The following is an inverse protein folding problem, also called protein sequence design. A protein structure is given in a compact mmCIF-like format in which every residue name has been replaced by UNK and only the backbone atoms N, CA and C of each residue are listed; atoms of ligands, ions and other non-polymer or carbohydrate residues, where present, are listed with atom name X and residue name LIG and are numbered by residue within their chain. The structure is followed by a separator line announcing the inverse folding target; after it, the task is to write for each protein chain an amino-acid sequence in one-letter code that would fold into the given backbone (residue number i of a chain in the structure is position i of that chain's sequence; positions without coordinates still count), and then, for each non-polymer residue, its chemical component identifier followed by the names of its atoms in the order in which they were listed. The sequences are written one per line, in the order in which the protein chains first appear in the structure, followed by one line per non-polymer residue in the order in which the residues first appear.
data_IF_277016387245
#
_entry.id   IF_277016387245
#
_cell.length_a   1.000
_cell.length_b   1.000
_cell.length_c   1.000
_cell.angle_alpha   90.00
_cell.angle_beta   90.00
_cell.angle_gamma   90.00
#
_symmetry.space_group_name_H-M   'P 1'
#
loop_
_entity.id
_entity.type
_entity.pdbx_description
1 polymer ?
#
# COMPACT_ATOMS: atom_id res chain seq x y z
N UNK A 1 13.90 2.84 -1.12
CA UNK A 1 14.54 3.25 -0.54
C UNK A 1 15.51 4.10 -0.24
N UNK A 2 15.22 5.62 0.16
CA UNK A 2 16.13 6.81 -0.28
C UNK A 2 17.16 6.75 0.33
N UNK A 3 18.37 6.70 -0.86
CA UNK A 3 19.99 6.86 -0.52
C UNK A 3 20.27 7.81 0.38
N UNK A 4 20.72 7.39 1.50
CA UNK A 4 21.67 8.43 2.93
C UNK A 4 21.02 8.74 3.17
N UNK A 5 19.60 8.44 3.66
CA UNK A 5 18.48 8.47 5.08
C UNK A 5 19.50 8.57 6.44
N UNK A 6 20.77 8.28 6.58
CA UNK A 6 21.53 8.73 8.02
C UNK A 6 22.08 10.11 8.11
N UNK A 7 21.67 11.00 6.53
CA UNK A 7 22.36 11.95 6.37
C UNK A 7 21.31 12.99 7.05
N UNK A 8 22.02 14.07 8.35
CA UNK A 8 20.56 14.88 9.22
C UNK A 8 20.22 15.41 7.73
N UNK A 9 20.67 15.89 7.27
CA UNK A 9 19.83 16.92 5.60
C UNK A 9 19.10 16.34 5.08
N UNK A 10 19.07 15.09 4.47
CA UNK A 10 18.59 14.03 3.98
C UNK A 10 17.13 13.95 4.93
N UNK A 11 17.48 13.36 6.19
CA UNK A 11 16.36 13.55 7.01
C UNK A 11 15.43 14.61 7.23
N UNK A 12 16.06 15.67 7.57
CA UNK A 12 15.44 16.67 7.99
C UNK A 12 14.96 16.88 6.47
N UNK A 13 15.20 16.74 5.51
CA UNK A 13 14.22 17.04 4.18
C UNK A 13 12.90 16.38 4.11
N UNK A 14 13.04 15.30 4.44
CA UNK A 14 12.24 14.07 4.80
C UNK A 14 11.27 14.21 5.69
N UNK A 15 11.33 14.69 6.64
CA UNK A 15 10.47 15.21 8.03
C UNK A 15 9.67 16.56 7.25
N UNK A 16 10.39 17.60 6.42
CA UNK A 16 9.68 18.76 6.14
C UNK A 16 9.16 18.50 5.01
N UNK A 17 9.27 17.88 4.18
CA UNK A 17 8.47 17.08 3.02
C UNK A 17 6.75 16.62 3.85
N UNK A 18 7.12 15.49 4.56
CA UNK A 18 5.78 14.85 5.36
C UNK A 18 5.02 15.87 6.21
N UNK A 19 6.20 16.79 6.49
CA UNK A 19 4.99 18.09 7.53
C UNK A 19 4.58 18.87 6.46
N UNK A 20 5.21 19.48 5.60
CA UNK A 20 4.58 20.16 4.95
C UNK A 20 3.37 19.36 3.75
N UNK A 21 3.48 18.01 3.18
CA UNK A 21 2.40 17.26 2.76
C UNK A 21 1.20 17.51 3.47
N UNK A 22 1.41 17.03 5.25
CA UNK A 22 0.54 16.93 5.86
C UNK A 22 -0.57 18.04 6.09
N UNK A 23 0.24 18.90 6.66
CA UNK A 23 -0.21 20.17 6.84
C UNK A 23 -1.08 20.85 5.60
N UNK A 24 -0.46 20.53 3.91
CA UNK A 24 -1.44 20.76 2.69
C UNK A 24 -2.65 19.65 2.92
N UNK A 25 -2.71 18.42 3.06
CA UNK A 25 -3.68 17.44 3.49
C UNK A 25 -4.64 18.03 4.50
N UNK A 26 -4.42 18.33 6.12
CA UNK A 26 -5.35 19.08 6.48
C UNK A 26 -5.91 20.03 6.20
N UNK A 27 -5.02 21.11 5.77
CA UNK A 27 -5.42 22.49 5.47
C UNK A 27 -6.65 22.82 6.04
N UNK A 28 -6.69 23.00 7.20
CA UNK A 28 -7.60 23.35 8.50
C UNK A 28 -7.00 24.34 9.46
N UNK A 29 -7.62 25.92 9.52
CA UNK A 29 -6.67 26.47 10.46
C UNK A 29 -7.52 26.80 12.42
N UNK A 30 -7.35 25.61 12.51
CA UNK A 30 -7.46 25.12 13.50
C UNK A 30 -6.04 25.38 14.56
N UNK A 31 -6.11 25.16 15.74
CA UNK A 31 -4.86 24.92 16.69
C UNK A 31 -4.83 23.10 16.95
N UNK A 32 -6.01 22.58 16.20
CA UNK A 32 -6.28 21.26 16.72
C UNK A 32 -5.68 20.43 15.86
N UNK A 33 -5.80 20.98 14.50
CA UNK A 33 -5.26 20.68 12.84
C UNK A 33 -4.27 20.87 13.29
N UNK A 34 -2.90 22.20 13.70
CA UNK A 34 -1.95 22.07 13.51
C UNK A 34 -1.28 21.06 14.76
N UNK A 35 -2.00 20.92 16.04
CA UNK A 35 -1.32 20.11 16.38
C UNK A 35 -1.49 18.63 16.24
N UNK A 36 -2.29 18.57 15.39
CA UNK A 36 -2.42 16.91 14.51
C UNK A 36 -1.37 16.60 13.70
N UNK A 37 -1.26 17.81 12.82
CA UNK A 37 -0.04 17.78 11.56
C UNK A 37 1.29 17.56 12.18
N UNK A 38 1.76 18.59 13.54
CA UNK A 38 2.94 18.22 14.13
C UNK A 38 2.89 16.51 14.66
N UNK A 39 1.68 16.16 15.93
CA UNK A 39 1.96 15.28 16.10
C UNK A 39 1.75 13.66 15.29
N UNK A 40 1.32 13.76 13.83
CA UNK A 40 1.21 12.82 12.83
C UNK A 40 2.84 12.76 12.06
N UNK A 41 3.49 14.10 12.15
CA UNK A 41 4.64 13.99 11.46
C UNK A 41 6.27 13.79 12.37
N UNK A 42 5.60 14.06 13.62
CA UNK A 42 6.42 13.11 14.68
C UNK A 42 6.37 11.90 15.06
N UNK A 43 5.70 11.30 14.86
CA UNK A 43 5.11 9.91 14.85
C UNK A 43 5.50 8.82 13.65
N UNK A 44 5.16 9.94 12.63
CA UNK A 44 5.86 9.16 11.17
C UNK A 44 7.57 9.03 11.27
N UNK A 45 8.23 10.21 11.79
CA UNK A 45 9.69 10.00 11.95
C UNK A 45 9.70 8.99 12.81
N UNK A 46 9.16 8.35 13.70
CA UNK A 46 9.81 8.01 14.66
C UNK A 46 9.39 6.62 13.97
N UNK A 47 8.24 6.22 13.82
CA UNK A 47 8.28 4.97 12.66
C UNK A 47 9.37 4.66 11.83
N UNK A 48 9.41 5.72 11.41
CA UNK A 48 10.39 5.53 10.08
C UNK A 48 12.22 5.36 10.76
N UNK A 49 12.12 5.99 11.96
CA UNK A 49 13.86 5.49 12.39
C UNK A 49 13.53 4.19 12.92
N UNK A 50 12.38 3.61 13.75
CA UNK A 50 12.41 2.17 14.58
C UNK A 50 12.48 1.06 13.39
N UNK A 51 11.92 1.67 12.20
CA UNK A 51 12.05 0.77 11.09
C UNK A 51 13.64 0.46 10.51
N UNK A 52 14.21 1.82 10.36
CA UNK A 52 15.62 1.46 10.10
C UNK A 52 16.62 0.42 11.14
N UNK A 53 16.32 0.46 12.20
CA UNK A 53 16.89 -0.47 13.30
C UNK A 53 16.23 -2.09 13.73
N UNK A 54 15.47 -2.31 12.97
CA UNK A 54 14.74 -3.54 12.95
C UNK A 54 14.93 -4.17 11.71
N UNK A 55 15.28 -3.89 10.94
CA UNK A 55 15.24 -4.27 9.42
C UNK A 55 14.25 -3.92 8.29
N UNK A 56 14.55 -4.91 7.31
CA UNK A 56 13.95 -4.84 5.71
C UNK A 56 13.57 -6.12 5.70
N UNK A 57 12.47 -6.79 6.24
CA UNK A 57 11.92 -8.51 6.06
C UNK A 57 10.13 -7.74 6.00
N UNK A 58 9.34 -8.68 5.55
CA UNK A 58 7.94 -8.68 5.90
C UNK A 58 7.45 -8.55 6.94
N UNK A 59 8.36 -9.07 8.30
CA UNK A 59 7.18 -8.36 9.61
C UNK A 59 7.36 -7.02 9.84
N UNK A 60 8.55 -6.73 9.97
CA UNK A 60 8.91 -5.09 10.11
C UNK A 60 8.07 -4.07 8.74
N UNK A 61 7.98 -4.72 7.87
CA UNK A 61 7.03 -4.05 7.22
C UNK A 61 5.98 -3.88 6.94
N UNK A 62 5.19 -4.99 7.64
CA UNK A 62 3.75 -5.51 8.07
C UNK A 62 3.45 -4.63 9.05
N UNK A 63 4.26 -4.21 10.40
CA UNK A 63 4.46 -3.26 11.52
C UNK A 63 4.56 -1.73 11.36
N UNK A 64 5.76 -1.63 10.09
CA UNK A 64 5.77 -0.37 9.85
C UNK A 64 4.05 0.32 9.00
N UNK A 65 3.41 -0.36 8.34
CA UNK A 65 2.64 -0.17 7.35
C UNK A 65 1.54 -0.04 8.67
N UNK A 66 0.94 -1.18 9.45
CA UNK A 66 -0.20 -1.07 10.32
C UNK A 66 0.04 0.17 11.60
N UNK A 67 1.86 0.46 11.64
CA UNK A 67 1.54 1.69 13.02
C UNK A 67 1.25 2.96 11.74
N UNK A 68 1.17 3.14 10.31
CA UNK A 68 0.99 4.28 10.35
C UNK A 68 -0.19 4.61 10.25
N UNK A 69 -1.08 3.54 9.65
CA UNK A 69 -2.66 3.23 9.60
C UNK A 69 -3.24 3.63 10.87
N UNK A 70 -2.06 2.87 11.67
CA UNK A 70 -2.98 3.47 13.23
C UNK A 70 -2.76 4.78 13.84
N UNK A 71 -1.41 5.46 13.30
CA UNK A 71 -1.70 6.74 13.11
C UNK A 71 -2.54 7.58 13.08
N UNK A 72 -2.96 7.62 11.32
CA UNK A 72 -4.22 8.23 10.62
C UNK A 72 -5.32 7.75 11.33
N UNK A 73 -5.48 6.72 11.96
CA UNK A 73 -6.83 6.17 12.37
C UNK A 73 -6.93 7.19 13.44
N UNK A 74 -6.22 6.83 14.55
CA UNK A 74 -5.84 7.75 15.74
C UNK A 74 -6.94 9.26 15.83
N UNK A 75 -5.32 10.09 14.82
CA UNK A 75 -5.52 11.28 14.31
C UNK A 75 -7.11 11.60 13.90
N UNK A 76 -7.85 10.58 13.32
CA UNK A 76 -9.08 10.81 12.31
C UNK A 76 -10.34 10.87 14.14
N UNK A 77 -9.68 9.79 15.20
CA UNK A 77 -10.58 9.54 16.25
C UNK A 77 -10.63 10.92 17.02
N UNK A 78 -9.40 11.38 17.06
CA UNK A 78 -8.87 12.60 18.57
C UNK A 78 -9.44 13.98 17.39
N UNK A 79 -9.62 14.19 16.23
CA UNK A 79 -9.98 15.15 15.62
C UNK A 79 -11.10 15.01 14.59
N UNK A 80 -12.06 14.55 15.12
CA UNK A 80 -12.96 13.75 14.31
C UNK A 80 -13.66 15.15 12.99
N UNK A 81 -13.30 16.43 13.36
CA UNK A 81 -13.81 17.72 12.40
C UNK A 81 -12.49 17.99 11.51
N UNK A 82 -11.64 17.13 11.39
CA UNK A 82 -10.24 17.49 10.69
C UNK A 82 -10.89 17.80 8.66
N UNK A 83 -11.98 16.93 8.04
CA UNK A 83 -12.22 17.32 7.16
C UNK A 83 -13.24 18.51 7.16
N UNK A 84 -13.78 18.52 8.05
CA UNK A 84 -15.29 19.70 7.99
C UNK A 84 -14.71 20.84 8.00
N UNK A 85 -13.73 20.88 9.02
CA UNK A 85 -12.91 22.29 9.32
C UNK A 85 -11.91 22.75 7.89
N UNK A 86 -11.41 21.95 6.89
CA UNK A 86 -10.48 21.96 5.86
C UNK A 86 -10.74 23.18 5.00
N UNK A 87 -10.35 23.70 4.24
CA UNK A 87 -9.90 24.34 3.27
C UNK A 87 -10.85 23.98 1.77
N UNK A 88 -10.32 22.56 2.08
CA UNK A 88 -10.84 21.12 1.14
C UNK A 88 -12.26 21.06 1.22
N UNK A 89 -12.84 21.03 2.35
CA UNK A 89 -14.37 20.63 2.34
C UNK A 89 -15.36 21.73 2.36
N UNK A 90 -14.93 23.09 1.68
CA UNK A 90 -15.50 24.34 1.21
C UNK A 90 -15.53 24.16 -0.40
N UNK A 91 -14.58 23.48 -0.82
CA UNK A 91 -14.05 23.89 -2.02
C UNK A 91 -14.20 22.64 -2.89
N UNK A 92 -14.69 21.34 -2.70
CA UNK A 92 -14.75 20.41 -3.27
C UNK A 92 -16.31 19.84 -2.71
N UNK A 93 -17.17 19.17 -3.94
CA UNK A 93 -18.45 18.60 -3.35
C UNK A 93 -18.52 17.63 -2.81
N UNK A 94 -19.65 17.19 -2.02
CA UNK A 94 -20.01 15.90 -1.22
C UNK A 94 -19.71 14.74 -1.80
N UNK A 95 -18.63 13.79 -1.14
CA UNK A 95 -18.58 12.35 -1.57
C UNK A 95 -17.24 12.32 -2.13
N UNK A 96 -16.80 13.77 -1.86
CA UNK A 96 -15.11 13.83 -2.14
C UNK A 96 -14.36 12.89 -0.98
N UNK A 97 -14.43 13.21 -0.02
CA UNK A 97 -13.49 12.52 1.28
C UNK A 97 -13.80 10.96 0.82
N UNK A 98 -14.46 10.80 1.16
CA UNK A 98 -14.72 8.87 0.53
C UNK A 98 -14.13 8.32 -0.41
N UNK A 99 -14.28 9.14 -1.47
CA UNK A 99 -13.63 8.94 -2.92
C UNK A 99 -11.87 8.72 -2.70
N UNK A 100 -11.73 10.24 -2.03
CA UNK A 100 -9.79 10.72 -1.58
C UNK A 100 -9.66 8.82 -0.83
N UNK A 101 -10.32 8.67 0.01
CA UNK A 101 -9.99 7.50 1.00
C UNK A 101 -9.88 6.18 0.17
N UNK A 102 -10.89 5.77 -0.60
CA UNK A 102 -10.52 4.49 -1.72
C UNK A 102 -9.71 4.75 -2.67
N UNK A 103 -9.37 6.20 -3.03
CA UNK A 103 -8.48 6.42 -3.73
C UNK A 103 -6.39 5.84 -2.76
N UNK A 104 -6.57 6.56 -1.10
CA UNK A 104 -5.78 6.23 -0.96
C UNK A 104 -5.67 4.38 -0.70
N UNK A 105 -6.63 3.60 0.10
CA UNK A 105 -6.14 2.54 0.16
C UNK A 105 -6.20 1.73 -1.42
N UNK A 106 -6.49 2.19 -2.56
CA UNK A 106 -5.76 1.20 -3.87
C UNK A 106 -4.59 1.74 -3.90
N UNK A 107 -3.99 3.06 -3.76
CA UNK A 107 -2.25 3.39 -3.74
C UNK A 107 -1.78 2.15 -2.72
N UNK A 108 -2.35 1.86 -1.45
CA UNK A 108 -1.75 0.81 -0.61
C UNK A 108 -1.82 -0.78 -0.84
N UNK A 109 -3.24 -0.67 -1.54
CA UNK A 109 -3.45 -2.00 -2.47
C UNK A 109 -1.94 -2.65 -3.90
N UNK A 110 -1.81 -1.23 -4.24
CA UNK A 110 -0.96 -1.91 -5.50
C UNK A 110 0.74 -1.09 -5.16
N UNK A 111 0.92 0.02 -4.42
CA UNK A 111 2.25 -0.26 -3.80
C UNK A 111 2.91 -0.68 -2.58
N UNK A 112 1.84 -0.25 -1.73
CA UNK A 112 2.51 -1.56 -0.62
C UNK A 112 2.49 -3.01 -1.06
N UNK A 113 1.35 -3.22 -1.53
CA UNK A 113 1.37 -4.41 -2.16
C UNK A 113 2.25 -5.25 -2.95
N UNK A 114 3.12 -4.31 -4.02
CA UNK A 114 4.83 -4.40 -4.25
C UNK A 114 5.12 -5.26 -3.38
N UNK A 115 5.82 -4.26 -2.40
CA UNK A 115 6.35 -4.53 -1.55
C UNK A 115 6.28 -5.96 -0.64
N UNK A 116 5.50 -5.98 -0.07
CA UNK A 116 4.33 -6.64 0.48
C UNK A 116 4.93 -8.24 0.01
N UNK A 117 4.88 -8.55 -1.25
CA UNK A 117 4.48 -9.36 -2.37
C UNK A 117 5.57 -9.85 -2.26
N UNK A 118 6.65 -8.60 -2.81
CA UNK A 118 8.01 -9.04 -2.98
C UNK A 118 8.30 -9.74 -1.68
N UNK A 119 8.63 -9.06 -0.62
CA UNK A 119 9.08 -9.43 0.78
C UNK A 119 8.57 -10.61 1.15
N UNK A 120 7.39 -11.55 0.75
CA UNK A 120 6.72 -12.97 0.83
C UNK A 120 7.50 -13.82 -0.29
N UNK A 121 7.76 -13.23 -1.19
CA UNK A 121 8.45 -14.04 -2.09
C UNK A 121 9.93 -14.47 -1.82
N UNK A 122 10.71 -13.21 -0.96
CA UNK A 122 12.23 -13.32 -0.56
C UNK A 122 12.08 -14.75 0.94
N UNK A 123 10.69 -14.76 0.94
CA UNK A 123 11.07 -15.45 2.35
C UNK A 123 11.28 -17.50 1.87
N UNK A 124 10.78 -17.68 0.63
CA UNK A 124 10.35 -19.16 -0.07
C UNK A 124 11.40 -19.59 -1.55
N UNK A 125 12.58 -18.44 -1.48
CA UNK A 125 13.95 -18.88 -2.55
C UNK A 125 14.71 -18.16 -2.73
N UNK A 126 16.02 -18.15 -2.66
CA UNK A 126 17.15 -17.82 -2.71
C UNK A 126 17.22 -16.83 -3.56
N UNK A 127 18.06 -15.73 -3.61
CA UNK A 127 18.17 -14.56 -4.95
C UNK A 127 18.19 -15.22 -5.95
N UNK A 128 19.76 -16.30 -5.77
CA UNK A 128 19.81 -17.27 -7.33
C UNK A 128 18.90 -17.65 -7.60
N UNK A 129 18.17 -18.44 -7.05
CA UNK A 129 16.71 -19.42 -7.60
C UNK A 129 16.23 -18.31 -8.26
N UNK A 130 15.38 -16.80 -7.80
CA UNK A 130 14.72 -16.26 -7.89
C UNK A 130 14.98 -15.31 -9.73
N UNK A 131 16.21 -15.07 -9.17
CA UNK A 131 17.38 -14.47 -10.87
C UNK A 131 16.97 -15.37 -11.81
N UNK A 132 17.33 -16.98 -11.37
CA UNK A 132 16.94 -17.71 -12.61
C UNK A 132 15.82 -17.85 -13.20
N UNK A 133 14.55 -18.26 -12.36
CA UNK A 133 12.95 -17.85 -12.64
C UNK A 133 12.72 -16.51 -13.59
N UNK A 134 13.74 -15.41 -12.91
CA UNK A 134 13.54 -14.43 -14.03
C UNK A 134 14.65 -14.02 -14.99
N UNK A 135 14.71 -15.13 -15.64
CA UNK A 135 16.28 -15.03 -16.94
C UNK A 135 15.15 -15.10 -18.10
N UNK A 136 15.32 -14.57 -19.10
CA UNK A 136 14.26 -13.97 -20.56
C UNK A 136 13.55 -13.43 -20.10
N UNK A 137 12.63 -12.82 -19.09
CA UNK A 137 11.64 -12.18 -18.58
C UNK A 137 12.14 -10.74 -18.96
N UNK A 138 11.27 -10.19 -19.52
CA UNK A 138 11.28 -8.33 -19.62
C UNK A 138 11.32 -7.68 -18.43
N UNK A 139 12.45 -6.78 -18.16
CA UNK A 139 12.25 -6.16 -17.14
C UNK A 139 11.28 -5.62 -16.36
N UNK A 140 11.33 -5.84 -15.28
CA UNK A 140 10.50 -5.21 -14.08
C UNK A 140 8.27 -6.07 -15.03
N UNK A 141 8.53 -6.82 -15.97
CA UNK A 141 7.59 -7.52 -15.74
C UNK A 141 6.28 -8.04 -14.84
N UNK A 142 6.81 -9.36 -14.04
CA UNK A 142 6.43 -9.47 -13.45
C UNK A 142 5.40 -8.77 -12.35
N UNK A 143 6.27 -7.36 -12.00
CA UNK A 143 5.93 -6.10 -11.38
C UNK A 143 5.27 -5.59 -11.48
N UNK A 144 5.13 -5.38 -12.63
CA UNK A 144 4.02 -4.70 -13.39
C UNK A 144 2.41 -5.35 -13.64
N UNK A 145 2.78 -6.64 -13.91
CA UNK A 145 1.62 -7.53 -14.13
C UNK A 145 0.80 -7.34 -13.02
N UNK A 146 1.78 -8.06 -11.61
CA UNK A 146 1.30 -7.51 -10.35
C UNK A 146 0.52 -6.59 -9.92
N UNK A 147 0.77 -5.19 -10.09
CA UNK A 147 0.50 -3.93 -10.02
C UNK A 147 -1.12 -4.03 -11.08
N UNK A 148 -0.87 -4.21 -11.85
CA UNK A 148 -1.92 -4.16 -12.47
C UNK A 148 -3.53 -4.79 -11.92
N UNK A 149 -3.09 -6.48 -11.73
CA UNK A 149 -3.86 -7.39 -11.08
C UNK A 149 -4.27 -6.76 -9.88
N UNK A 150 -3.77 -6.62 -8.74
CA UNK A 150 -4.00 -5.70 -7.94
C UNK A 150 -4.75 -4.24 -7.82
N UNK A 151 -4.73 -3.62 -9.02
CA UNK A 151 -5.54 -3.05 -8.97
C UNK A 151 -6.43 -3.04 -9.57
N UNK A 152 -6.73 -4.08 -10.49
CA UNK A 152 -7.97 -4.72 -10.98
C UNK A 152 -8.91 -5.29 -9.61
N UNK A 153 -8.07 -6.25 -9.11
CA UNK A 153 -8.78 -6.86 -8.16
C UNK A 153 -9.50 -6.01 -7.05
N UNK A 154 -8.86 -4.97 -6.68
CA UNK A 154 -9.45 -3.96 -5.82
C UNK A 154 -10.31 -3.22 -6.58
N UNK A 155 -10.41 -2.54 -7.64
CA UNK A 155 -11.36 -2.11 -7.99
C UNK A 155 -12.77 -3.11 -8.29
N UNK A 156 -12.22 -4.28 -8.93
CA UNK A 156 -13.85 -5.13 -8.88
C UNK A 156 -14.46 -5.62 -7.32
N UNK A 157 -13.46 -5.30 -6.51
CA UNK A 157 -14.37 -5.30 -4.93
C UNK A 157 -14.72 -4.32 -4.65
N UNK A 158 -14.31 -2.92 -4.49
CA UNK A 158 -14.90 -1.72 -4.06
C UNK A 158 -15.85 -1.48 -5.32
N UNK A 159 -16.20 -2.40 -6.37
CA UNK A 159 -17.57 -1.66 -6.96
C UNK A 159 -18.36 -3.15 -7.10
N UNK A 160 -18.24 -4.03 -5.94
CA UNK A 160 -19.04 -5.13 -5.92
C UNK A 160 -18.75 -6.18 -6.96
N UNK A 161 -18.13 -5.79 -7.92
CA UNK A 161 -17.51 -7.15 -8.71
C UNK A 161 -16.37 -8.22 -8.66
N UNK A 162 -17.11 -9.04 -6.89
CA UNK A 162 -16.01 -10.17 -6.65
C UNK A 162 -16.13 -11.12 -7.53
N UNK A 163 -17.24 -11.54 -8.50
CA UNK A 163 -17.02 -12.69 -9.10
C UNK A 163 -15.90 -12.52 -10.64
N UNK A 164 -15.58 -11.19 -10.50
CA UNK A 164 -14.34 -10.70 -11.61
C UNK A 164 -13.08 -11.07 -11.09
N UNK A 165 -13.09 -10.86 -9.82
CA UNK A 165 -11.79 -11.35 -9.04
C UNK A 165 -11.63 -12.77 -9.14
N UNK A 166 -12.53 -13.64 -9.58
CA UNK A 166 -12.27 -15.35 -9.63
C UNK A 166 -11.54 -15.31 -11.38
N UNK A 167 -12.77 -14.31 -11.89
CA UNK A 167 -12.16 -14.38 -13.59
C UNK A 167 -11.18 -14.19 -14.00
N UNK A 168 -10.24 -13.21 -13.42
CA UNK A 168 -8.99 -12.10 -13.02
C UNK A 168 -8.16 -13.73 -12.69
N UNK A 169 -8.31 -14.46 -11.58
CA UNK A 169 -7.31 -15.47 -11.55
C UNK A 169 -7.34 -16.72 -11.85
N UNK A 170 -8.58 -17.04 -12.71
CA UNK A 170 -8.60 -17.83 -13.83
C UNK A 170 -8.26 -17.63 -14.86
N UNK A 171 -8.10 -16.32 -15.40
CA UNK A 171 -7.39 -16.30 -16.64
C UNK A 171 -5.74 -15.94 -16.95
N UNK A 172 -5.47 -15.07 -15.80
CA UNK A 172 -4.56 -15.57 -15.11
C UNK A 172 -3.06 -17.55 -15.35
N UNK A 173 -4.11 -17.70 -14.40
CA UNK A 173 -3.84 -19.38 -14.01
C UNK A 173 -3.55 -19.94 -16.04
N UNK A 174 -4.39 -19.72 -16.49
CA UNK A 174 -4.38 -20.81 -17.61
C UNK A 174 -3.62 -20.19 -18.73
N UNK A 175 -3.25 -18.95 -18.38
CA UNK A 175 -1.92 -17.96 -19.69
C UNK A 175 -0.82 -18.87 -18.96
N UNK A 176 -0.53 -19.45 -17.70
CA UNK A 176 0.50 -19.37 -17.29
C UNK A 176 0.85 -20.51 -17.11
N UNK A 177 -0.04 -21.82 -17.31
CA UNK A 177 -0.28 -23.18 -17.09
C UNK A 177 1.29 -23.42 -18.11
N UNK A 178 0.89 -23.15 -19.33
CA UNK A 178 1.77 -23.81 -20.05
C UNK A 178 3.55 -23.00 -20.26
N UNK A 179 3.46 -22.07 -19.57
CA UNK A 179 4.82 -21.56 -19.42
C UNK A 179 5.34 -22.06 -17.99
N UNK A 180 4.72 -22.51 -16.95
CA UNK A 180 5.58 -23.30 -16.22
C UNK A 180 5.69 -24.80 -15.91
N UNK A 181 4.83 -25.60 -16.97
CA UNK A 181 4.51 -26.77 -16.92
C UNK A 181 5.88 -27.71 -16.40
N UNK A 182 6.99 -27.42 -16.99
CA UNK A 182 7.86 -28.24 -16.78
C UNK A 182 8.89 -27.67 -15.48
N UNK A 183 8.57 -26.55 -15.25
CA UNK A 183 9.56 -26.10 -14.24
C UNK A 183 8.97 -25.30 -12.52
N UNK A 184 9.04 -26.35 -12.09
CA UNK A 184 8.70 -26.82 -10.71
C UNK A 184 8.66 -25.23 -9.97
N UNK A 185 9.92 -25.06 -10.01
CA UNK A 185 10.07 -23.84 -9.03
C UNK A 185 9.68 -22.93 -9.89
N UNK A 186 9.60 -22.15 -10.69
CA UNK A 186 8.77 -21.23 -11.46
C UNK A 186 7.34 -21.18 -10.68
N UNK A 187 6.68 -22.57 -11.26
CA UNK A 187 5.24 -23.20 -10.86
C UNK A 187 4.75 -22.15 -9.06
N UNK A 188 5.70 -22.67 -8.22
CA UNK A 188 5.60 -22.47 -7.01
C UNK A 188 5.60 -20.98 -7.06
N UNK A 189 6.92 -20.28 -6.59
CA UNK A 189 7.08 -19.21 -7.02
C UNK A 189 5.75 -18.16 -7.23
N UNK A 190 5.17 -18.58 -8.56
CA UNK A 190 4.14 -18.24 -9.28
C UNK A 190 2.73 -18.28 -8.59
N UNK A 191 2.72 -19.37 -7.81
CA UNK A 191 1.38 -19.47 -6.84
C UNK A 191 1.20 -18.89 -5.63
N UNK A 192 2.36 -18.76 -5.42
CA UNK A 192 2.48 -17.95 -3.78
C UNK A 192 2.47 -16.76 -4.13
N UNK A 193 3.27 -16.05 -5.27
CA UNK A 193 3.11 -14.81 -5.57
C UNK A 193 1.70 -14.42 -6.02
N UNK A 194 1.05 -15.02 -6.34
CA UNK A 194 -0.58 -14.55 -6.87
C UNK A 194 -1.17 -14.75 -5.40
N UNK A 195 -1.02 -16.35 -4.69
CA UNK A 195 -2.15 -15.77 -3.65
C UNK A 195 -1.87 -14.79 -2.88
N UNK A 196 -0.39 -14.19 -2.29
CA UNK A 196 -0.28 -12.98 -1.54
C UNK A 196 -0.99 -11.96 -2.59
N UNK A 197 -0.10 -11.95 -3.45
CA UNK A 197 -0.83 -10.19 -3.90
C UNK A 197 -2.84 -10.44 -4.36
N UNK A 198 -3.20 -11.76 -4.52
CA UNK A 198 -4.37 -10.85 -4.15
C UNK A 198 -5.16 -11.37 -3.05
N UNK A 199 -4.71 -11.93 -2.43
CA UNK A 199 -4.87 -11.71 -0.18
C UNK A 199 -4.66 -10.32 0.17
N UNK A 200 -3.15 -9.40 -0.52
CA UNK A 200 -2.87 -8.09 -0.27
C UNK A 200 -3.77 -7.56 -0.74
N UNK A 201 -4.48 -7.52 -1.77
CA UNK A 201 -5.43 -6.58 -2.75
C UNK A 201 -7.08 -6.70 -1.81
N UNK A 202 -7.11 -7.83 -1.61
CA UNK A 202 -8.55 -8.33 -0.98
C UNK A 202 -8.43 -7.93 0.13
N UNK A 203 -7.46 -7.72 1.57
CA UNK A 203 -7.19 -7.40 2.30
C UNK A 203 -7.38 -5.83 2.11
N UNK A 204 -6.76 -5.35 1.46
CA UNK A 204 -7.10 -3.43 1.16
C UNK A 204 -8.21 -3.23 1.10
N UNK A 205 -9.22 -3.86 0.10
CA UNK A 205 -10.44 -3.67 -0.58
C UNK A 205 -11.28 -3.65 0.86
N UNK A 206 -11.59 -5.11 1.25
CA UNK A 206 -11.91 -4.90 2.29
C UNK A 206 -11.81 -4.01 3.42
N UNK A 207 -11.06 -3.40 3.72
CA UNK A 207 -10.48 -2.81 4.94
C UNK A 207 -10.95 -1.12 4.44
N UNK A 208 -10.93 -0.72 3.31
CA UNK A 208 -11.59 0.25 2.41
C UNK A 208 -13.31 0.54 3.11
N UNK A 209 -13.71 -1.06 2.52
CA UNK A 209 -15.06 -0.82 2.54
C UNK A 209 -15.74 -0.66 4.08
N UNK A 210 -14.23 -1.44 4.99
CA UNK A 210 -14.96 -1.57 6.23
C UNK A 210 -15.05 -0.12 6.81
N UNK A 211 -13.94 0.63 6.37
CA UNK A 211 -13.64 1.83 7.42
C UNK A 211 -14.30 2.84 6.36
N UNK A 212 -14.78 2.94 4.90
CA UNK A 212 -15.24 4.30 4.58
C UNK A 212 -16.83 4.07 4.74
N UNK A 213 -17.35 2.67 4.27
CA UNK A 213 -19.17 2.53 4.62
C UNK A 213 -19.37 2.25 2.83
N UNK A 214 -20.43 2.20 2.84
CA UNK A 214 -21.13 1.08 1.43
C UNK A 214 -20.48 1.74 0.37
N UNK A 215 -19.82 0.86 -0.62
CA UNK A 215 -20.01 0.89 -2.14
C UNK A 215 -21.42 0.23 -2.33
N UNK A 216 -21.68 1.10 -3.84
CA UNK A 216 -23.05 0.11 -3.81
C UNK A 216 -23.39 -1.04 -3.99
#
# INVERSE_FOLDING_TARGET
MVAGKGRLRVAALHAASVAALTFLVVAAPTLAALGTTLAVTAVHIAIDRIKQAVGDTLGPFLADQAAHLATLGAAALVVPTLWADSVWAALLPEGTAPALAYLAFGLIAVRAGRFAVGKTLATIGTDAEIEGIAEGSLKDAGARIGELERLLTYALVVTGNTTGVAFLVAAKSILRFDATRDDRASAEYIIVGTLASIAWALGAAFLAILLIGDTP
#
